data_IF_875293059040
#
_entry.id   IF_875293059040
#
_cell.length_a   1.000
_cell.length_b   1.000
_cell.length_c   1.000
_cell.angle_alpha   90.00
_cell.angle_beta   90.00
_cell.angle_gamma   90.00
#
_symmetry.space_group_name_H-M   'P 1'
#
loop_
_entity.id
_entity.type
_entity.pdbx_description
1 polymer ?
#
# COMPACT_ATOMS: atom_id res chain seq x y z
N UNK A 1 -5.34 -15.06 -0.70
CA UNK A 1 -4.77 -14.74 0.47
C UNK A 1 -4.72 -13.22 0.27
N UNK A 2 -4.21 -12.81 -0.43
CA UNK A 2 -4.10 -10.81 -0.35
C UNK A 2 -5.79 -10.23 -0.51
N UNK A 3 -6.78 -11.21 -1.10
CA UNK A 3 -7.97 -10.41 -1.46
C UNK A 3 -8.93 -11.13 0.02
N UNK A 4 -8.63 -11.79 0.66
CA UNK A 4 -9.22 -12.51 1.79
C UNK A 4 -8.65 -11.46 2.92
N UNK A 5 -7.48 -10.58 3.02
CA UNK A 5 -7.81 -9.76 3.83
C UNK A 5 -7.91 -8.09 3.63
N UNK A 6 -7.65 -8.21 2.27
CA UNK A 6 -7.88 -6.56 2.06
C UNK A 6 -9.25 -6.07 1.75
N UNK A 7 -10.36 -7.27 2.16
CA UNK A 7 -11.65 -6.50 2.08
C UNK A 7 -12.37 -5.13 2.37
N UNK A 8 -11.74 -4.90 3.74
CA UNK A 8 -11.70 -3.81 4.47
C UNK A 8 -10.59 -2.15 3.60
N UNK A 9 -10.08 -2.78 2.60
CA UNK A 9 -9.65 -1.15 2.02
C UNK A 9 -10.41 -0.53 1.33
N UNK A 10 -11.61 -0.81 0.55
CA UNK A 10 -12.41 0.18 -0.02
C UNK A 10 -12.96 1.30 0.96
N UNK A 11 -13.72 0.79 2.22
CA UNK A 11 -14.04 1.43 3.47
C UNK A 11 -13.20 2.86 3.95
N UNK A 12 -11.74 2.36 3.67
CA UNK A 12 -10.73 3.52 4.00
C UNK A 12 -10.30 4.61 2.81
N UNK A 13 -10.83 4.21 1.94
CA UNK A 13 -10.73 4.81 0.92
C UNK A 13 -9.52 4.56 -0.66
N UNK A 14 -9.33 3.18 -0.48
CA UNK A 14 -8.55 2.54 -1.33
C UNK A 14 -9.35 2.38 -2.71
N UNK A 15 -8.83 2.77 -3.83
CA UNK A 15 -9.83 2.61 -5.18
C UNK A 15 -9.47 1.04 -5.39
N UNK A 16 -10.70 0.13 -4.95
CA UNK A 16 -10.68 -1.17 -5.61
C UNK A 16 -9.90 -1.67 -7.03
N UNK A 17 -9.54 -0.72 -8.08
CA UNK A 17 -8.52 -1.04 -9.02
C UNK A 17 -7.16 -1.71 -8.67
N UNK A 18 -6.96 -0.95 -7.76
CA UNK A 18 -5.46 -0.81 -7.07
C UNK A 18 -5.57 -2.08 -6.00
N UNK A 19 -6.34 -2.65 -5.96
CA UNK A 19 -6.45 -3.69 -4.90
C UNK A 19 -5.80 -5.46 -5.72
N UNK A 20 -5.02 -5.26 -6.04
CA UNK A 20 -4.53 -6.74 -7.22
C UNK A 20 -2.68 -7.02 -6.52
N UNK A 21 -2.18 -7.98 -7.17
CA UNK A 21 -0.85 -8.69 -6.51
C UNK A 21 0.18 -7.86 -7.52
N UNK A 22 0.33 -6.77 -7.86
CA UNK A 22 0.91 -5.65 -8.58
C UNK A 22 1.02 -4.47 -7.54
N UNK A 23 -0.12 -4.20 -7.06
CA UNK A 23 0.03 -2.81 -6.41
C UNK A 23 -0.51 -3.13 -4.93
N UNK A 24 -0.49 -4.01 -4.37
CA UNK A 24 -0.69 -4.65 -3.09
C UNK A 24 0.33 -4.95 -2.76
N UNK A 25 1.41 -4.60 -1.63
CA UNK A 25 2.43 -5.20 -0.90
C UNK A 25 1.47 -5.77 0.86
N UNK A 26 2.05 -6.84 0.90
CA UNK A 26 1.80 -7.06 2.76
C UNK A 26 3.08 -7.87 2.82
N UNK A 27 4.17 -7.88 3.58
CA UNK A 27 5.22 -8.31 4.18
C UNK A 27 4.88 -9.14 5.59
N UNK A 28 4.24 -8.26 6.47
CA UNK A 28 4.18 -8.30 7.67
C UNK A 28 2.37 -8.54 7.80
N UNK A 29 2.06 -8.42 9.11
CA UNK A 29 0.14 -7.96 9.78
C UNK A 29 0.55 -6.44 10.09
N UNK A 30 1.64 -5.87 10.52
CA UNK A 30 1.85 -4.34 10.58
C UNK A 30 1.51 -3.14 9.90
N UNK A 31 2.15 -3.54 8.73
CA UNK A 31 1.91 -2.56 7.03
C UNK A 31 1.37 -3.04 5.78
N UNK A 32 0.58 -2.48 5.35
CA UNK A 32 0.09 -2.97 4.01
C UNK A 32 0.70 -1.45 3.00
N UNK A 33 1.04 -2.16 1.57
CA UNK A 33 1.01 -0.79 0.60
C UNK A 33 0.16 -0.96 -0.16
N UNK A 34 0.25 0.06 -0.91
CA UNK A 34 -0.88 -0.03 -2.33
C UNK A 34 -0.34 1.35 -2.93
N UNK A 35 -0.17 0.84 -4.23
CA UNK A 35 0.48 1.67 -5.46
C UNK A 35 -0.76 2.11 -6.18
N UNK A 36 -1.18 3.21 -6.02
CA UNK A 36 -2.00 3.97 -7.04
C UNK A 36 -1.20 4.43 -8.07
N UNK A 37 -1.72 4.67 -9.25
CA UNK A 37 -1.26 5.16 -10.39
C UNK A 37 -1.99 6.19 -11.45
N UNK A 38 -3.33 6.54 -10.68
CA UNK A 38 -4.17 7.37 -11.06
C UNK A 38 -5.09 8.33 -10.37
N UNK A 39 -5.34 9.43 -10.11
CA UNK A 39 -4.80 10.96 -11.39
C UNK A 39 -3.29 11.05 -11.06
N UNK A 40 -2.85 10.30 -9.72
CA UNK A 40 -1.15 11.06 -9.97
C UNK A 40 -1.05 9.74 -8.82
N UNK A 41 0.20 9.22 -9.13
CA UNK A 41 1.49 8.24 -8.67
C UNK A 41 1.53 8.60 -7.16
N UNK A 42 1.14 7.29 -6.56
CA UNK A 42 1.55 7.29 -4.83
C UNK A 42 1.38 6.20 -3.89
N UNK A 43 1.90 6.13 -3.06
CA UNK A 43 1.89 5.08 -2.08
C UNK A 43 1.58 5.13 -1.16
N UNK A 44 0.32 4.43 -1.09
CA UNK A 44 -0.89 4.60 0.49
C UNK A 44 -0.08 3.20 1.40
N UNK A 45 0.45 3.98 2.33
CA UNK A 45 0.82 3.32 3.33
C UNK A 45 0.06 2.84 4.79
N UNK A 46 -0.83 1.73 4.86
CA UNK A 46 -1.69 1.60 6.25
C UNK A 46 -1.46 0.74 7.08
N UNK A 47 -0.93 1.62 8.41
CA UNK A 47 -0.51 0.94 9.52
C UNK A 47 -1.74 0.19 10.49
N UNK A 48 -1.63 -1.14 10.50
CA UNK A 48 -2.90 -2.11 11.05
C UNK A 48 -3.46 -1.59 12.66
N UNK A 49 -2.39 -0.81 12.77
CA UNK A 49 -2.57 -0.52 14.21
C UNK A 49 -4.16 0.81 14.26
N UNK A 50 -3.61 1.53 13.47
CA UNK A 50 -4.57 2.59 12.96
C UNK A 50 -4.84 2.85 11.63
N UNK A 51 -5.67 1.71 11.41
CA UNK A 51 -6.01 1.27 9.70
C UNK A 51 -6.74 2.82 9.16
N UNK A 52 -7.59 3.52 9.92
CA UNK A 52 -8.71 4.15 9.80
C UNK A 52 -7.65 5.65 9.07
N UNK A 53 -6.62 5.76 9.52
CA UNK A 53 -5.62 6.93 8.94
C UNK A 53 -4.35 6.35 8.25
N UNK A 54 -4.62 6.34 6.71
CA UNK A 54 -3.73 5.69 5.74
C UNK A 54 -2.58 6.91 5.14
N UNK A 55 -1.27 6.94 5.03
CA UNK A 55 -0.49 7.83 4.57
C UNK A 55 -0.23 7.65 3.47
N UNK A 56 -1.21 8.81 2.51
CA UNK A 56 -0.55 8.85 1.28
C UNK A 56 0.65 9.68 0.99
N UNK A 57 1.93 9.22 0.07
CA UNK A 57 2.53 9.86 -0.26
C UNK A 57 2.93 9.92 -1.98
N UNK A 58 3.13 10.99 -2.23
CA UNK A 58 3.42 11.08 -3.93
C UNK A 58 5.01 10.96 -4.10
N UNK A 59 4.92 9.05 -5.06
CA UNK A 59 5.64 8.54 -4.91
C UNK A 59 5.54 7.76 -6.52
N UNK A 60 6.61 7.31 -6.80
CA UNK A 60 6.61 7.16 -8.16
C UNK A 60 7.74 5.90 -8.04
N UNK A 61 6.86 4.38 -7.89
CA UNK A 61 7.89 3.17 -8.34
C UNK A 61 7.43 2.04 -8.73
N UNK A 62 8.02 1.37 -9.48
CA UNK A 62 7.76 -0.51 -9.73
C UNK A 62 7.14 -1.17 -8.88
N UNK A 63 7.59 -0.63 -7.56
CA UNK A 63 7.13 -1.74 -6.54
C UNK A 63 7.64 -1.05 -5.19
N UNK A 64 6.60 -1.20 -3.76
CA UNK A 64 7.27 -0.49 -2.70
C UNK A 64 6.96 -1.62 -1.76
N UNK A 65 7.91 -1.67 -0.54
CA UNK A 65 7.99 -2.74 0.86
C UNK A 65 7.72 -1.88 1.73
N UNK A 66 7.49 -2.04 3.18
CA UNK A 66 7.71 -2.01 4.21
C UNK A 66 8.30 -2.70 5.27
N UNK A 67 9.57 -2.25 5.62
CA UNK A 67 10.20 -2.92 6.81
C UNK A 67 8.96 -3.88 7.64
N UNK A 68 9.20 -5.03 8.19
CA UNK A 68 7.76 -5.45 8.91
C UNK A 68 8.23 -4.55 10.58
N UNK A 69 9.49 -4.46 10.89
CA UNK A 69 9.84 -4.10 12.47
C UNK A 69 9.38 -2.66 12.28
N UNK A 70 9.98 -1.68 11.41
CA UNK A 70 10.22 -0.47 11.76
C UNK A 70 9.44 0.74 10.35
N UNK A 71 9.29 2.28 10.73
CA UNK A 71 8.63 2.48 9.71
C UNK A 71 9.86 3.06 8.59
N UNK A 72 10.46 1.84 7.84
CA UNK A 72 11.07 2.38 6.92
C UNK A 72 10.54 1.66 5.24
N UNK A 73 10.00 2.41 4.38
CA UNK A 73 9.46 2.10 3.10
C UNK A 73 11.01 1.95 2.12
N UNK A 74 11.09 0.66 1.29
CA UNK A 74 12.02 0.32 0.47
C UNK A 74 10.77 0.55 -1.13
N UNK A 75 11.90 1.13 -1.95
CA UNK A 75 11.26 1.85 -3.33
C UNK A 75 12.25 1.05 -4.37
N UNK A 76 11.75 0.06 -5.30
CA UNK A 76 12.42 -0.09 -6.62
C UNK A 76 11.83 1.17 -7.45
N UNK A 77 12.86 2.19 -7.94
CA UNK A 77 12.85 3.18 -8.99
C UNK A 77 11.99 2.71 -10.39
N UNK A 78 11.70 3.39 -11.21
CA UNK A 78 11.31 3.24 -12.09
C UNK A 78 12.34 3.70 -13.34
N UNK A 79 12.83 2.62 -14.68
CA UNK A 79 13.96 3.06 -15.21
C UNK A 79 13.30 3.46 -16.22
#
# INVERSE_FOLDING_TARGET
MIDVFCGSLPSIGINPQFITFTNVTMVSDKFICVRETSPQNSVVIIDMNMPMHPLRRPITADSALMNPISKILALKGTI
#
